data_IF_125227040620
#
_entry.id   IF_125227040620
#
_cell.length_a   1.000
_cell.length_b   1.000
_cell.length_c   1.000
_cell.angle_alpha   90.00
_cell.angle_beta   90.00
_cell.angle_gamma   90.00
#
_symmetry.space_group_name_H-M   'P 1'
#
loop_
_entity.id
_entity.type
_entity.pdbx_description
1 polymer ?
#
# COMPACT_ATOMS: atom_id res chain seq x y z
N UNK A 1 6.73 -12.41 -54.49
CA UNK A 1 7.02 -11.56 -53.60
C UNK A 1 6.12 -10.50 -53.28
N UNK A 2 5.30 -11.22 -52.43
CA UNK A 2 4.02 -10.21 -51.70
C UNK A 2 4.40 -9.62 -50.47
N UNK A 3 4.78 -7.92 -50.33
CA UNK A 3 5.17 -7.25 -49.79
C UNK A 3 4.04 -7.20 -48.66
N UNK A 4 4.31 -7.64 -47.74
CA UNK A 4 2.95 -7.38 -46.37
C UNK A 4 3.27 -6.50 -45.92
N UNK A 5 2.61 -5.01 -46.13
CA UNK A 5 2.55 -4.12 -45.37
C UNK A 5 1.80 -4.08 -44.13
N UNK A 6 2.13 -4.02 -43.00
CA UNK A 6 1.50 -4.30 -41.74
C UNK A 6 2.43 -3.92 -40.34
N UNK A 7 3.42 -3.24 -40.78
CA UNK A 7 4.01 -2.91 -39.20
C UNK A 7 3.70 -1.82 -39.22
N UNK A 8 2.52 -0.84 -38.70
CA UNK A 8 2.44 0.44 -38.01
C UNK A 8 2.74 0.68 -36.83
N UNK A 9 3.88 1.22 -36.98
CA UNK A 9 4.35 2.52 -35.62
C UNK A 9 4.73 1.69 -34.39
N UNK A 10 6.34 1.99 -33.76
CA UNK A 10 7.11 1.87 -32.84
C UNK A 10 6.19 2.62 -31.65
N UNK A 11 5.00 2.19 -31.24
CA UNK A 11 4.26 2.54 -30.27
C UNK A 11 5.43 2.10 -29.16
N UNK A 12 4.86 3.12 -28.15
CA UNK A 12 5.74 2.99 -26.79
C UNK A 12 4.36 2.82 -25.91
N UNK A 13 4.48 1.66 -24.98
CA UNK A 13 3.61 1.15 -24.03
C UNK A 13 4.20 0.88 -22.85
N UNK A 14 3.81 1.65 -21.50
CA UNK A 14 3.91 1.10 -20.35
C UNK A 14 2.99 0.31 -19.76
N UNK A 15 3.34 -1.23 -18.87
CA UNK A 15 2.79 -1.51 -17.83
C UNK A 15 3.03 -1.10 -16.35
N UNK A 16 1.73 -1.15 -15.68
CA UNK A 16 1.38 -0.38 -14.57
C UNK A 16 0.54 -1.90 -13.90
N UNK A 17 1.76 -2.18 -12.57
CA UNK A 17 0.90 -3.26 -11.84
C UNK A 17 0.81 -2.49 -10.50
N UNK A 18 1.14 -1.09 -10.40
CA UNK A 18 0.89 -0.81 -8.58
C UNK A 18 0.05 0.96 -8.66
N UNK A 19 0.81 1.44 -7.83
CA UNK A 19 0.29 2.84 -8.23
C UNK A 19 0.46 3.42 -9.82
N UNK A 20 0.33 2.88 -10.65
CA UNK A 20 0.23 3.15 -12.02
C UNK A 20 -1.21 3.05 -12.66
N UNK A 21 -1.57 2.27 -11.48
CA UNK A 21 -3.17 1.95 -12.14
C UNK A 21 -4.15 2.63 -12.05
N UNK A 22 -3.97 3.11 -10.46
CA UNK A 22 -5.08 4.47 -9.84
C UNK A 22 -4.26 5.39 -10.03
N UNK A 23 -3.74 5.81 -10.11
CA UNK A 23 -2.27 7.33 -11.22
C UNK A 23 -1.70 6.81 -11.75
N UNK A 24 -2.19 6.84 -13.30
CA UNK A 24 -1.79 6.93 -14.22
C UNK A 24 -0.50 7.92 -15.09
N UNK A 25 0.32 7.48 -15.69
CA UNK A 25 1.15 8.47 -15.92
C UNK A 25 0.78 9.94 -16.63
N UNK A 26 1.50 10.75 -17.22
CA UNK A 26 0.61 11.69 -18.18
C UNK A 26 0.34 11.35 -19.60
N UNK A 27 0.27 12.18 -20.78
CA UNK A 27 -0.03 11.85 -21.60
C UNK A 27 -0.38 10.48 -22.65
N UNK A 28 -1.17 10.23 -22.22
CA UNK A 28 -1.49 8.92 -21.89
C UNK A 28 -2.93 9.17 -23.08
N UNK A 29 -2.90 8.42 -23.89
CA UNK A 29 -4.34 8.20 -25.24
C UNK A 29 -4.90 6.72 -25.19
N UNK A 30 -4.07 5.86 -24.88
CA UNK A 30 -5.12 4.63 -24.61
C UNK A 30 -4.48 4.00 -23.40
N UNK A 31 -5.60 3.22 -22.86
CA UNK A 31 -5.63 2.37 -21.84
C UNK A 31 -5.84 1.03 -21.83
N UNK A 32 -5.49 -0.08 -21.94
CA UNK A 32 -5.76 -1.23 -22.14
C UNK A 32 -5.58 -2.39 -21.05
N UNK A 33 -6.58 -2.73 -20.29
CA UNK A 33 -6.24 -3.48 -18.92
C UNK A 33 -6.42 -4.88 -19.53
N UNK A 34 -5.55 -5.79 -18.77
CA UNK A 34 -4.67 -6.82 -19.28
C UNK A 34 -3.50 -7.71 -17.78
N UNK A 35 -2.72 -8.37 -17.99
CA UNK A 35 -2.04 -9.06 -17.29
C UNK A 35 -0.70 -9.52 -17.82
N UNK A 36 0.23 -10.24 -16.71
CA UNK A 36 1.37 -10.81 -18.12
C UNK A 36 1.40 -11.68 -16.82
N UNK A 37 2.47 -12.82 -17.53
CA UNK A 37 2.83 -14.17 -16.97
C UNK A 37 3.98 -14.19 -16.60
N UNK A 38 4.46 -15.02 -15.86
CA UNK A 38 5.90 -15.24 -14.97
C UNK A 38 6.49 -14.11 -14.33
N UNK A 39 5.91 -13.53 -13.78
CA UNK A 39 6.32 -12.73 -12.39
C UNK A 39 4.95 -12.89 -11.36
N UNK A 40 5.54 -12.32 -10.00
CA UNK A 40 4.79 -11.97 -9.04
C UNK A 40 4.50 -11.16 -8.29
N UNK A 41 3.42 -10.24 -8.14
CA UNK A 41 3.21 -9.24 -7.20
C UNK A 41 3.36 -9.57 -5.67
N UNK A 42 4.35 -8.64 -5.07
CA UNK A 42 4.33 -8.68 -3.78
C UNK A 42 4.43 -7.40 -3.05
N UNK A 43 4.43 -6.89 -2.02
CA UNK A 43 4.17 -5.73 -0.93
C UNK A 43 6.17 -5.58 -0.18
N UNK A 44 6.57 -5.80 -1.21
CA UNK A 44 8.32 -6.19 -1.07
C UNK A 44 9.32 -5.28 -1.41
N UNK A 45 9.07 -4.45 -1.25
CA UNK A 45 9.64 -3.24 -1.83
C UNK A 45 9.37 -2.11 -0.43
N UNK A 46 10.67 -1.78 0.10
CA UNK A 46 10.23 -0.71 1.11
C UNK A 46 10.12 0.46 0.35
N UNK A 47 9.21 1.80 0.58
CA UNK A 47 9.34 2.76 0.08
C UNK A 47 9.58 3.53 1.56
N UNK A 48 10.80 4.76 0.74
CA UNK A 48 11.18 5.47 1.76
C UNK A 48 11.77 7.17 0.38
N UNK A 49 12.39 7.92 1.00
CA UNK A 49 12.87 8.99 0.18
C UNK A 49 14.21 8.74 0.39
N UNK A 50 15.20 8.47 -0.34
CA UNK A 50 17.00 8.59 0.11
C UNK A 50 17.27 9.24 0.53
N UNK A 51 16.78 10.54 1.18
CA UNK A 51 16.94 11.63 1.79
C UNK A 51 16.50 11.81 3.24
N UNK A 52 15.41 11.05 3.67
CA UNK A 52 14.89 11.38 5.22
C UNK A 52 14.22 9.72 5.03
N UNK A 53 14.77 8.74 5.52
CA UNK A 53 14.34 7.13 5.96
C UNK A 53 13.37 7.36 6.97
N UNK A 54 12.24 7.29 7.40
CA UNK A 54 11.80 7.30 8.87
C UNK A 54 11.67 6.06 9.41
N UNK A 55 12.07 5.88 10.43
CA UNK A 55 12.49 4.81 11.59
C UNK A 55 11.40 3.60 10.77
N UNK A 56 10.22 3.57 10.52
CA UNK A 56 9.60 2.44 9.78
C UNK A 56 9.02 3.02 8.69
N UNK A 57 9.80 2.71 7.36
CA UNK A 57 9.39 3.00 6.46
C UNK A 57 8.41 2.05 5.71
N UNK A 58 7.37 2.58 4.79
CA UNK A 58 6.55 2.33 4.15
C UNK A 58 6.67 0.47 3.69
N UNK A 59 6.26 -0.25 2.77
CA UNK A 59 6.22 -0.92 1.65
C UNK A 59 4.91 -0.98 0.65
N UNK A 60 5.15 -0.99 -0.82
CA UNK A 60 4.74 -0.94 -1.83
C UNK A 60 4.85 -2.20 -2.72
N UNK A 61 4.44 -2.33 -3.33
CA UNK A 61 4.50 -3.70 -4.32
C UNK A 61 5.93 -3.75 -5.10
N UNK A 62 6.08 -4.62 -5.28
CA UNK A 62 7.28 -4.43 -6.79
C UNK A 62 6.74 -6.20 -7.35
N UNK A 63 7.49 -6.13 -9.06
CA UNK A 63 7.28 -7.59 -9.82
C UNK A 63 8.17 -8.35 -9.25
N UNK A 64 8.21 -9.71 -9.05
CA UNK A 64 9.50 -10.93 -8.65
C UNK A 64 9.48 -11.76 -9.55
N UNK A 65 10.37 -12.33 -10.68
CA UNK A 65 10.43 -13.36 -11.52
C UNK A 65 9.79 -14.66 -10.83
N UNK A 66 9.26 -15.40 -11.46
CA UNK A 66 8.17 -16.45 -10.41
C UNK A 66 9.63 -17.27 -10.41
N UNK A 67 10.49 -17.71 -11.03
CA UNK A 67 11.69 -18.54 -10.87
C UNK A 67 12.37 -18.23 -9.61
N UNK A 68 12.75 -16.66 -9.31
CA UNK A 68 13.39 -16.26 -8.42
C UNK A 68 12.74 -16.00 -7.08
N UNK A 69 11.47 -15.84 -7.07
CA UNK A 69 10.18 -15.82 -6.28
C UNK A 69 10.20 -17.28 -4.87
N UNK A 70 10.31 -18.04 -6.42
CA UNK A 70 10.16 -20.07 -5.89
C UNK A 70 11.09 -20.15 -5.05
N UNK A 71 12.38 -19.51 -4.95
CA UNK A 71 13.62 -19.78 -3.61
C UNK A 71 13.67 -18.49 -2.73
N UNK A 72 13.22 -17.38 -2.79
CA UNK A 72 12.79 -16.59 -1.45
C UNK A 72 11.49 -17.27 -0.30
N UNK A 73 10.51 -18.18 -0.46
CA UNK A 73 9.70 -18.33 0.49
C UNK A 73 8.69 -17.34 0.89
N UNK A 74 7.27 -17.93 0.62
CA UNK A 74 6.85 -16.87 0.81
C UNK A 74 5.10 -17.31 1.73
N UNK A 75 4.16 -16.91 2.22
CA UNK A 75 3.16 -17.30 2.96
C UNK A 75 2.08 -17.66 2.23
N UNK A 76 2.23 -17.67 0.74
CA UNK A 76 1.08 -18.25 0.06
C UNK A 76 1.40 -18.56 -1.20
N UNK A 77 0.74 -19.10 -1.60
CA UNK A 77 0.74 -19.51 -3.43
C UNK A 77 1.11 -18.22 -4.60
N UNK A 78 1.63 -18.30 -5.03
CA UNK A 78 1.29 -17.29 -5.81
C UNK A 78 0.21 -16.95 -7.37
N UNK A 79 -0.69 -16.29 -7.68
CA UNK A 79 -1.55 -15.87 -8.76
C UNK A 79 -0.47 -16.59 -10.21
N UNK A 80 -1.05 -17.03 -10.72
CA UNK A 80 -0.60 -17.52 -12.15
C UNK A 80 -0.45 -16.35 -12.96
N UNK A 81 -0.73 -15.17 -12.81
CA UNK A 81 -0.66 -13.84 -13.90
C UNK A 81 -0.65 -12.71 -12.96
N UNK A 82 -0.15 -11.59 -13.23
CA UNK A 82 -0.36 -10.62 -12.60
C UNK A 82 -1.42 -9.32 -13.26
N UNK A 83 -2.38 -8.84 -12.73
CA UNK A 83 -2.86 -7.94 -13.60
C UNK A 83 -2.41 -6.83 -13.65
N UNK A 84 -2.80 -5.79 -14.24
CA UNK A 84 -2.37 -4.40 -14.40
C UNK A 84 -3.18 -3.79 -15.50
N UNK A 85 -2.60 -2.73 -16.39
CA UNK A 85 -3.05 -1.93 -17.41
C UNK A 85 -1.96 -2.01 -17.68
N UNK A 86 -1.86 -2.02 -19.53
CA UNK A 86 -0.71 -1.02 -20.33
C UNK A 86 -1.30 0.53 -20.65
N UNK A 87 -0.58 1.07 -20.99
CA UNK A 87 -0.51 2.28 -21.06
C UNK A 87 -0.16 3.32 -22.37
N UNK A 88 -0.62 3.46 -23.70
CA UNK A 88 0.20 3.88 -24.57
C UNK A 88 0.47 5.20 -24.35
N UNK A 89 1.91 5.66 -24.95
CA UNK A 89 2.32 7.15 -24.87
C UNK A 89 2.14 7.44 -26.47
N UNK A 90 1.64 8.86 -26.47
CA UNK A 90 1.41 9.54 -27.79
C UNK A 90 3.66 9.67 -28.15
N UNK A 91 3.95 9.45 -29.01
CA UNK A 91 5.00 9.30 -29.85
C UNK A 91 5.65 10.85 -29.14
N UNK A 92 5.22 11.81 -29.63
CA UNK A 92 5.55 12.91 -29.20
C UNK A 92 5.52 13.36 -27.38
N UNK A 93 5.09 12.52 -26.30
CA UNK A 93 5.89 12.59 -25.54
C UNK A 93 6.45 11.58 -24.63
N UNK A 94 7.04 10.59 -25.12
CA UNK A 94 7.56 9.52 -25.04
C UNK A 94 8.62 9.50 -24.31
N UNK A 95 9.78 10.74 -24.10
CA UNK A 95 10.94 11.15 -23.51
C UNK A 95 10.53 11.54 -21.90
N UNK A 96 9.55 12.74 -22.13
CA UNK A 96 8.74 13.52 -21.06
C UNK A 96 8.11 12.18 -20.10
N UNK A 97 7.32 11.75 -20.56
CA UNK A 97 7.10 10.52 -19.72
C UNK A 97 8.25 9.55 -19.03
N UNK A 98 9.07 9.26 -19.66
CA UNK A 98 10.39 8.35 -19.64
C UNK A 98 11.02 8.80 -18.08
N UNK A 99 11.15 10.29 -18.55
CA UNK A 99 12.06 11.08 -17.22
C UNK A 99 10.92 11.42 -16.28
N UNK A 100 9.58 11.71 -15.96
CA UNK A 100 8.74 11.31 -15.23
C UNK A 100 8.96 10.37 -14.62
N UNK A 101 8.73 9.30 -15.12
CA UNK A 101 8.85 7.83 -14.74
C UNK A 101 10.03 7.57 -13.41
N UNK A 102 11.50 8.13 -14.36
CA UNK A 102 12.44 7.87 -13.63
C UNK A 102 12.69 8.77 -12.36
N UNK A 103 12.13 9.83 -12.15
CA UNK A 103 12.40 10.22 -11.22
C UNK A 103 11.08 9.60 -10.22
N UNK A 104 9.89 9.56 -10.81
CA UNK A 104 8.92 9.05 -10.01
C UNK A 104 9.28 7.71 -9.31
N UNK A 105 10.19 6.42 -10.14
CA UNK A 105 10.45 5.20 -9.50
C UNK A 105 12.34 5.18 -9.47
N UNK A 106 12.85 6.33 -9.15
CA UNK A 106 14.20 6.86 -8.75
C UNK A 106 14.78 5.96 -7.73
N UNK A 107 14.07 4.79 -6.78
CA UNK A 107 14.10 4.10 -6.18
C UNK A 107 14.39 2.60 -6.27
N UNK A 108 15.67 2.37 -7.25
CA UNK A 108 16.25 1.45 -7.45
C UNK A 108 15.19 0.64 -8.35
N UNK A 109 14.14 0.69 -9.05
CA UNK A 109 13.66 0.38 -10.15
C UNK A 109 14.32 0.41 -11.23
N UNK A 110 14.07 -0.98 -12.17
CA UNK A 110 15.19 -1.20 -13.42
C UNK A 110 13.83 -1.42 -14.75
N UNK A 111 14.47 -1.09 -15.49
CA UNK A 111 13.48 -1.24 -16.87
C UNK A 111 13.71 -2.65 -17.18
N UNK A 112 12.55 -3.32 -17.39
CA UNK A 112 12.14 -4.26 -18.47
C UNK A 112 10.75 -4.00 -19.47
N UNK A 113 10.92 -5.40 -19.97
CA UNK A 113 10.05 -5.49 -20.78
C UNK A 113 9.09 -6.91 -21.05
N UNK A 114 7.56 -6.69 -21.31
CA UNK A 114 7.13 -8.01 -20.69
C UNK A 114 5.53 -7.61 -21.75
N UNK A 115 4.96 -8.53 -21.92
CA UNK A 115 4.42 -8.99 -23.15
C UNK A 115 3.09 -8.85 -21.95
N UNK A 116 2.02 -7.98 -22.39
CA UNK A 116 0.82 -7.74 -21.84
C UNK A 116 -0.09 -8.82 -22.56
N UNK A 117 -1.18 -9.46 -21.91
CA UNK A 117 -2.45 -10.40 -22.86
C UNK A 117 -3.55 -9.24 -22.66
N UNK A 118 -4.43 -9.20 -23.15
CA UNK A 118 -5.68 -8.58 -23.68
C UNK A 118 -6.33 -9.33 -22.60
N UNK A 119 -7.55 -8.90 -21.66
CA UNK A 119 -8.93 -9.06 -21.28
C UNK A 119 -9.64 -10.40 -22.97
N UNK A 120 -9.11 -10.14 -23.66
CA UNK A 120 -9.89 -10.23 -25.35
C UNK A 120 -8.72 -11.21 -25.59
N UNK A 121 -8.74 -12.77 -25.77
CA UNK A 121 -7.80 -13.93 -25.92
C UNK A 121 -7.32 -13.85 -27.52
N UNK A 122 -7.92 -13.11 -28.33
CA UNK A 122 -7.82 -12.99 -29.42
C UNK A 122 -6.92 -11.44 -29.68
N UNK A 123 -6.88 -10.80 -28.80
CA UNK A 123 -5.92 -9.56 -29.60
C UNK A 123 -3.90 -10.23 -29.16
N UNK A 124 -3.60 -9.87 -29.78
CA UNK A 124 -2.09 -9.99 -29.74
C UNK A 124 -1.65 -9.50 -28.64
N UNK A 125 -0.26 -9.90 -27.93
CA UNK A 125 -0.19 -9.04 -27.05
C UNK A 125 0.74 -8.00 -27.08
N UNK A 126 0.46 -7.05 -26.20
CA UNK A 126 1.06 -5.41 -26.03
C UNK A 126 2.70 -5.70 -25.52
N UNK A 127 3.85 -5.43 -25.89
CA UNK A 127 4.93 -5.06 -25.64
C UNK A 127 5.17 -3.98 -24.98
N UNK A 128 5.07 -3.95 -23.78
CA UNK A 128 4.92 -3.13 -22.87
C UNK A 128 6.33 -2.82 -21.81
N UNK A 129 7.06 -1.60 -21.58
CA UNK A 129 7.96 -1.30 -20.42
C UNK A 129 7.36 -1.18 -19.23
N UNK A 130 8.56 -2.00 -18.12
CA UNK A 130 7.72 -1.91 -16.95
C UNK A 130 8.97 -1.89 -15.83
N UNK A 131 8.94 -0.80 -14.72
CA UNK A 131 9.93 -0.75 -14.05
C UNK A 131 9.49 -2.37 -12.98
N UNK A 132 10.70 -2.36 -12.78
CA UNK A 132 10.51 -3.27 -11.67
C UNK A 132 11.93 -3.63 -10.26
N UNK A 133 11.67 -3.07 -9.21
CA UNK A 133 12.31 -3.04 -8.46
C UNK A 133 13.15 -4.59 -8.20
N UNK A 134 14.02 -5.32 -8.38
CA UNK A 134 14.45 -6.32 -8.38
C UNK A 134 15.09 -6.66 -7.42
N UNK A 135 15.43 -8.32 -7.00
CA UNK A 135 16.19 -8.13 -5.68
C UNK A 135 17.27 -8.03 -5.81
N UNK A 136 18.25 -7.69 -6.20
CA UNK A 136 19.81 -6.38 -6.20
C UNK A 136 18.93 -4.84 -5.55
N UNK A 137 18.02 -4.83 -5.56
CA UNK A 137 17.64 -3.06 -5.31
C UNK A 137 18.19 -3.32 -3.15
N UNK A 138 18.77 -2.42 -3.01
CA UNK A 138 19.12 -2.31 -1.79
C UNK A 138 17.62 -2.05 -1.17
N UNK A 139 16.34 -1.98 -1.30
CA UNK A 139 15.11 -1.31 -0.99
C UNK A 139 13.83 -2.76 -1.39
N UNK A 140 14.75 -3.85 -1.74
CA UNK A 140 14.09 -4.72 -1.62
C UNK A 140 14.27 -5.47 -0.34
N UNK A 141 12.98 -6.10 0.10
CA UNK A 141 13.28 -6.58 0.98
C UNK A 141 13.80 -8.04 1.33
N UNK A 142 14.99 -8.29 1.73
CA UNK A 142 15.52 -9.68 1.58
C UNK A 142 14.86 -10.78 1.85
N UNK A 143 15.58 -11.95 1.77
CA UNK A 143 14.59 -13.59 1.86
C UNK A 143 14.52 -13.07 3.42
N UNK A 144 16.09 -12.91 4.15
CA UNK A 144 15.85 -13.77 5.42
C UNK A 144 14.87 -12.18 6.24
N UNK A 145 14.18 -11.55 5.54
CA UNK A 145 13.48 -10.54 5.99
C UNK A 145 12.24 -10.57 5.56
N UNK A 146 11.34 -11.49 4.91
CA UNK A 146 10.30 -11.69 4.49
C UNK A 146 9.44 -11.56 5.63
N UNK A 147 8.57 -10.38 5.81
CA UNK A 147 7.72 -10.56 7.29
C UNK A 147 7.08 -11.52 7.23
N UNK A 148 6.46 -12.44 7.86
CA UNK A 148 5.13 -13.15 8.14
C UNK A 148 3.67 -12.37 7.44
N UNK A 149 2.86 -12.93 6.43
CA UNK A 149 1.39 -12.04 6.41
C UNK A 149 0.66 -10.92 7.61
N UNK A 150 0.97 -11.27 8.56
CA UNK A 150 0.30 -10.52 9.67
C UNK A 150 1.22 -9.33 9.78
N UNK A 151 2.38 -9.65 9.98
CA UNK A 151 3.55 -9.09 10.59
C UNK A 151 3.40 -7.61 9.11
N UNK A 152 3.21 -8.04 8.25
CA UNK A 152 3.29 -7.54 6.65
C UNK A 152 2.02 -6.45 6.88
N UNK A 153 0.86 -7.11 7.17
CA UNK A 153 -0.34 -5.92 7.39
C UNK A 153 -0.24 -4.86 8.30
N UNK A 154 0.48 -5.56 9.59
CA UNK A 154 0.00 -4.34 10.84
C UNK A 154 1.26 -3.81 10.25
N UNK A 155 2.51 -3.81 10.11
CA UNK A 155 3.52 -3.12 9.13
C UNK A 155 3.26 -1.94 8.24
N UNK A 156 1.56 -2.65 7.23
CA UNK A 156 1.51 -1.51 6.01
C UNK A 156 0.87 -0.84 6.36
N UNK A 157 0.05 -1.07 7.99
CA UNK A 157 -1.61 -0.25 8.96
C UNK A 157 -0.59 0.36 9.43
N UNK A 158 0.36 0.48 10.11
CA UNK A 158 0.80 1.51 10.93
C UNK A 158 2.28 2.30 10.21
N UNK A 159 2.28 2.01 8.90
CA UNK A 159 3.43 3.43 8.01
C UNK A 159 3.12 4.32 7.79
N UNK A 160 3.69 5.48 8.25
CA UNK A 160 3.00 6.91 6.94
C UNK A 160 4.06 7.45 6.41
N UNK A 161 3.92 7.34 5.19
CA UNK A 161 5.21 8.10 4.59
C UNK A 161 4.85 9.70 4.19
N UNK A 162 5.49 10.42 3.33
CA UNK A 162 5.40 11.57 2.78
C UNK A 162 3.91 12.14 1.49
N UNK A 163 3.33 10.78 1.31
CA UNK A 163 2.36 10.34 0.43
C UNK A 163 1.27 10.43 1.10
N UNK A 164 1.15 10.10 2.02
CA UNK A 164 0.04 10.26 3.48
C UNK A 164 0.51 8.01 4.03
N UNK A 165 -0.83 7.50 4.32
CA UNK A 165 -0.66 6.85 5.07
C UNK A 165 -0.53 5.42 3.87
N UNK A 166 0.14 4.31 4.81
CA UNK A 166 0.33 3.18 3.43
C UNK A 166 -0.77 2.21 3.37
N UNK A 167 -1.91 1.89 4.23
CA UNK A 167 -2.61 1.52 4.25
C UNK A 167 -4.02 2.10 2.85
N UNK A 168 -4.01 3.44 2.96
CA UNK A 168 -4.37 4.16 1.47
C UNK A 168 -3.84 3.52 0.26
N UNK A 169 -2.69 3.53 0.09
CA UNK A 169 -1.82 2.74 -0.94
C UNK A 169 -2.63 1.32 -1.23
N UNK A 170 -3.02 0.35 -0.27
CA UNK A 170 -3.05 -1.01 -0.58
C UNK A 170 -4.49 -0.61 -0.94
N UNK A 171 -5.15 0.14 -0.19
CA UNK A 171 -6.67 0.09 -0.99
C UNK A 171 -7.12 0.75 -1.91
N UNK A 172 -6.41 1.63 -2.24
CA UNK A 172 -6.31 1.97 -4.08
C UNK A 172 -5.99 1.05 -4.90
N UNK A 173 -4.97 0.40 -4.31
CA UNK A 173 -4.54 -0.61 -5.60
C UNK A 173 -5.35 -1.78 -5.60
N UNK A 174 -6.35 -2.19 -4.49
CA UNK A 174 -6.86 -3.27 -4.30
C UNK A 174 -8.34 -3.03 -5.08
N UNK A 175 -9.06 -1.90 -4.76
CA UNK A 175 -10.22 -1.08 -5.87
C UNK A 175 -9.96 -1.16 -7.02
N UNK A 176 -8.42 -0.53 -7.38
CA UNK A 176 -8.75 -0.41 -8.82
C UNK A 176 -8.09 -1.81 -9.64
N UNK A 177 -7.64 -2.94 -8.94
CA UNK A 177 -7.59 -4.22 -9.27
C UNK A 177 -9.14 -4.49 -9.44
N UNK A 178 -10.04 -4.55 -8.70
CA UNK A 178 -11.12 -5.62 -8.45
C UNK A 178 -11.69 -4.34 -9.76
N UNK A 179 -11.86 -3.24 -10.28
CA UNK A 179 -12.21 -2.46 -11.56
C UNK A 179 -11.97 -3.09 -12.70
N UNK A 180 -10.73 -3.46 -12.97
CA UNK A 180 -10.15 -3.89 -13.87
C UNK A 180 -10.87 -4.44 -14.82
N UNK A 181 -11.27 -5.42 -14.58
CA UNK A 181 -11.96 -6.44 -15.11
C UNK A 181 -12.95 -7.59 -14.31
N UNK A 182 -13.76 -8.42 -14.43
CA UNK A 182 -14.18 -9.40 -13.19
C UNK A 182 -13.19 -10.52 -13.32
N UNK A 183 -12.48 -10.64 -13.98
CA UNK A 183 -11.41 -11.93 -14.32
C UNK A 183 -10.15 -11.50 -13.19
N UNK A 184 -10.09 -10.08 -13.17
CA UNK A 184 -8.69 -9.28 -12.31
C UNK A 184 -9.22 -9.98 -11.16
N UNK A 185 -8.10 -10.88 -10.64
CA UNK A 185 -7.37 -10.98 -8.82
C UNK A 185 -6.41 -11.08 -8.45
N UNK A 186 -6.02 -10.35 -7.05
CA UNK A 186 -4.76 -10.73 -6.46
C UNK A 186 -4.99 -11.00 -5.28
N UNK A 187 -4.50 -12.30 -5.29
CA UNK A 187 -4.62 -13.32 -3.38
C UNK A 187 -3.92 -12.65 -2.46
N UNK A 188 -2.51 -12.07 -3.18
CA UNK A 188 -1.90 -11.18 -1.84
C UNK A 188 -2.70 -9.74 -1.43
N UNK A 189 -2.60 -8.75 -2.48
CA UNK A 189 -3.40 -7.72 -2.13
C UNK A 189 -4.49 -8.11 -1.18
N UNK A 190 -5.58 -8.96 -1.65
CA UNK A 190 -6.55 -9.12 -1.43
C UNK A 190 -6.88 -9.16 0.15
N UNK A 191 -5.67 -10.61 0.80
CA UNK A 191 -5.12 -10.79 1.76
C UNK A 191 -4.83 -9.42 2.84
N UNK A 192 -3.94 -9.23 2.32
CA UNK A 192 -3.88 -7.54 2.81
C UNK A 192 -4.57 -7.05 3.29
N UNK A 193 -5.28 -6.36 2.29
CA UNK A 193 -6.61 -5.63 2.59
C UNK A 193 -7.66 -5.96 3.98
N UNK A 194 -7.48 -7.27 3.48
CA UNK A 194 -8.74 -7.81 4.65
C UNK A 194 -7.99 -7.98 5.91
N UNK A 195 -6.81 -8.21 5.90
CA UNK A 195 -6.18 -7.96 7.45
C UNK A 195 -6.27 -6.72 8.21
N UNK A 196 -5.80 -5.58 7.19
CA UNK A 196 -5.92 -4.80 7.95
C UNK A 196 -7.62 -3.73 8.06
N UNK A 197 -8.29 -4.37 7.19
CA UNK A 197 -9.52 -3.71 7.71
C UNK A 197 -10.37 -4.60 8.77
N UNK A 198 -10.33 -5.64 9.19
CA UNK A 198 -10.03 -6.40 10.83
C UNK A 198 -9.17 -5.35 11.61
N UNK A 199 -7.72 -4.93 11.58
CA UNK A 199 -7.00 -4.37 11.89
C UNK A 199 -7.70 -3.42 12.56
N UNK A 200 -8.35 -2.57 11.59
CA UNK A 200 -9.22 -1.20 12.04
C UNK A 200 -10.62 -1.56 13.03
N UNK A 201 -10.81 -2.23 12.29
CA UNK A 201 -12.31 -2.84 13.11
C UNK A 201 -12.04 -3.12 14.42
N UNK A 202 -10.91 -3.88 14.67
CA UNK A 202 -10.41 -3.84 16.60
C UNK A 202 -9.87 -2.77 17.07
N UNK A 203 -9.13 -1.70 16.45
CA UNK A 203 -8.96 -0.57 17.13
C UNK A 203 -10.09 0.44 17.05
N UNK A 204 -10.95 0.34 16.43
CA UNK A 204 -12.20 0.90 16.77
C UNK A 204 -13.26 0.44 17.51
N UNK A 205 -13.04 -0.88 17.62
CA UNK A 205 -14.19 -1.43 18.82
C UNK A 205 -13.22 -0.91 20.17
N UNK A 206 -11.98 -1.30 20.43
CA UNK A 206 -11.36 -0.31 21.76
C UNK A 206 -11.67 0.93 21.90
N UNK A 207 -11.69 1.97 21.08
CA UNK A 207 -11.93 3.25 21.66
C UNK A 207 -13.11 3.13 21.17
N UNK A 208 -13.95 2.45 21.05
CA UNK A 208 -15.67 2.29 22.02
C UNK A 208 -15.55 2.14 23.34
N UNK A 209 -14.81 1.04 23.46
CA UNK A 209 -14.84 -0.15 24.67
C UNK A 209 -14.16 1.11 25.66
N UNK A 210 -13.01 1.89 25.56
CA UNK A 210 -12.56 3.05 26.47
C UNK A 210 -13.49 3.84 26.62
N UNK A 211 -13.88 4.74 26.03
CA UNK A 211 -14.97 5.69 25.78
C UNK A 211 -16.15 5.27 26.24
N UNK A 212 -16.88 4.21 26.56
CA UNK A 212 -17.58 3.91 27.23
C UNK A 212 -17.09 3.49 29.31
N UNK A 213 -16.06 3.12 29.23
CA UNK A 213 -15.39 2.80 30.37
C UNK A 213 -15.04 4.61 30.72
N UNK A 214 -14.67 5.16 30.50
CA UNK A 214 -14.56 6.97 30.62
C UNK A 214 -16.10 7.56 31.11
N UNK A 215 -16.84 7.35 30.11
CA UNK A 215 -18.16 7.88 30.56
C UNK A 215 -18.85 7.23 32.54
N UNK A 216 -18.31 5.95 32.19
CA UNK A 216 -18.71 5.05 33.55
C UNK A 216 -18.23 5.22 35.00
N UNK A 217 -16.67 5.92 34.49
CA UNK A 217 -16.39 6.14 35.49
C UNK A 217 -16.38 8.42 36.11
N UNK A 218 -16.46 8.84 35.12
CA UNK A 218 -17.46 10.32 35.01
C UNK A 218 -18.75 10.40 35.80
N UNK A 219 -19.71 9.23 35.60
CA UNK A 219 -20.63 9.21 36.17
C UNK A 219 -20.84 8.85 37.68
N UNK A 220 -19.89 8.23 37.99
CA UNK A 220 -19.70 8.01 39.43
C UNK A 220 -18.95 8.72 40.07
N UNK A 221 -17.77 9.67 39.89
CA UNK A 221 -17.55 11.00 40.34
C UNK A 221 -18.44 11.56 40.14
N UNK A 222 -19.33 11.83 39.78
CA UNK A 222 -20.46 12.63 39.88
C UNK A 222 -21.45 12.74 40.65
N UNK A 223 -21.65 11.51 41.41
CA UNK A 223 -22.54 10.95 42.47
C UNK A 223 -22.32 10.88 43.59
N UNK A 224 -20.89 11.74 43.97
CA UNK A 224 -20.36 11.75 44.80
C UNK A 224 -20.51 12.86 45.97
N UNK A 225 -21.64 12.31 46.93
CA UNK A 225 -22.37 13.52 47.98
C UNK A 225 -21.15 14.11 48.61
N UNK A 226 -21.33 15.34 48.32
CA UNK A 226 -20.61 16.69 48.67
C UNK A 226 -21.12 16.67 50.59
N UNK A 227 -19.94 16.20 51.01
CA UNK A 227 -19.84 16.12 52.69
C UNK A 227 -19.49 17.29 52.90
N UNK A 228 -20.52 18.28 53.74
CA UNK A 228 -20.90 19.22 54.55
C UNK A 228 -19.97 19.19 55.44
N UNK A 229 -19.20 20.46 55.46
CA UNK A 229 -18.28 20.31 56.91
C UNK A 229 -18.46 20.72 57.85
N UNK A 230 -18.77 20.41 59.03
CA UNK A 230 -19.40 20.59 60.22
C UNK A 230 -18.59 21.83 60.93
N UNK A 231 -19.73 22.90 60.81
CA UNK A 231 -19.35 24.32 60.97
C UNK A 231 -19.36 24.03 63.00
N UNK A 232 -18.14 24.63 63.42
CA UNK A 232 -17.71 25.46 64.67
C UNK A 232 -18.41 24.73 66.12
N UNK A 233 -17.93 24.31 66.68
CA UNK A 233 -17.95 24.05 67.92
C UNK A 233 -17.00 25.33 69.01
N UNK A 234 -17.71 25.98 69.43
CA UNK A 234 -17.35 27.16 70.22
C UNK A 234 -16.56 26.39 71.48
N UNK A 235 -15.28 26.68 71.62
CA UNK A 235 -14.62 26.42 72.85
C UNK A 235 -14.37 27.50 73.36
N UNK A 236 -15.23 27.72 74.57
CA UNK A 236 -15.11 28.90 75.60
C UNK A 236 -13.83 29.18 76.09
N UNK A 237 -13.29 29.92 76.01
CA UNK A 237 -12.22 30.59 77.00
C UNK A 237 -12.36 29.99 78.67
N UNK A 238 -10.83 29.90 79.65
CA UNK A 238 -11.17 30.72 80.53
C UNK A 238 -9.56 31.41 80.81
N UNK A 239 -9.70 32.36 80.76
CA UNK A 239 -8.73 33.88 81.97
C UNK A 239 -7.75 33.12 82.61
N UNK A 240 -6.50 33.55 82.07
CA UNK A 240 -5.37 34.17 82.68
C UNK A 240 -5.05 33.42 84.35
N UNK A 241 -4.06 32.92 84.25
CA UNK A 241 -2.94 33.87 84.94
C UNK A 241 -1.08 33.67 84.51
N UNK A 242 -0.72 34.50 84.63
CA UNK A 242 1.15 34.57 84.81
C UNK A 242 1.63 34.47 85.97
N UNK A 243 2.95 33.65 85.62
CA UNK A 243 4.47 33.75 86.26
C UNK A 243 4.63 32.91 85.91
#
# INVERSE_FOLDING_TARGET
MTVTEGQTSDEFWIFGYGSLIFKPPPHIDRQVPGYITGYVRRFWQVSFSRNSPPPDPGRVVTLIERSVWEKLGDHHDADEVVWGTAYRVEASHVEEVKEYLDIREINGYSIHYVDVHHTNPNSPPIRSLVYIGTPENPQFVARERVPGETELAEHIYKSVGPSGPNKDYLYQLHHALEDLCPDSKDNHIRSLFRKIAILEAEEKLMEIEEEDHEEHEEDKMEDIPFHEHPSGQEETEPNMTSS
#
